data_IF_753605179293
#
_entry.id   IF_753605179293
#
_cell.length_a   1.000
_cell.length_b   1.000
_cell.length_c   1.000
_cell.angle_alpha   90.00
_cell.angle_beta   90.00
_cell.angle_gamma   90.00
#
_symmetry.space_group_name_H-M   'P 1'
#
loop_
_entity.id
_entity.type
_entity.pdbx_description
1 polymer ?
#
# COMPACT_ATOMS: atom_id res chain seq x y z
N UNK A 1 -17.48 3.00 22.35
CA UNK A 1 -16.79 2.94 21.44
C UNK A 1 -17.22 2.98 20.09
N UNK A 2 -17.47 3.69 19.22
CA UNK A 2 -17.91 3.52 17.66
C UNK A 2 -16.89 2.62 17.07
N UNK A 3 -17.03 1.42 17.01
CA UNK A 3 -16.14 0.86 15.94
C UNK A 3 -17.02 0.32 14.54
N UNK A 4 -16.22 0.55 13.61
CA UNK A 4 -16.50 0.14 12.08
C UNK A 4 -16.11 -1.22 11.75
N UNK A 5 -17.02 -1.89 11.04
CA UNK A 5 -16.22 -2.93 10.32
C UNK A 5 -16.56 -2.75 9.01
N UNK A 6 -14.57 -2.89 8.26
CA UNK A 6 -14.74 -2.42 7.11
C UNK A 6 -14.69 -3.46 6.47
N UNK A 7 -15.98 -4.23 5.67
CA UNK A 7 -16.12 -5.62 4.85
C UNK A 7 -15.20 -5.63 3.67
N UNK A 8 -15.17 -5.10 3.24
CA UNK A 8 -14.34 -4.19 1.93
C UNK A 8 -12.29 -4.21 2.13
N UNK A 9 -11.78 -4.60 3.36
CA UNK A 9 -10.95 -4.54 3.83
C UNK A 9 -10.18 -5.68 4.20
N UNK A 10 -10.12 -6.86 3.84
CA UNK A 10 -9.34 -7.78 3.97
C UNK A 10 -7.95 -8.59 4.08
N UNK A 11 -8.00 -9.32 5.48
CA UNK A 11 -6.41 -9.47 6.03
C UNK A 11 -5.62 -10.38 4.92
N UNK A 12 -7.04 -11.46 4.47
CA UNK A 12 -6.17 -12.45 3.50
C UNK A 12 -5.50 -11.67 1.98
N UNK A 13 -5.80 -10.08 1.87
CA UNK A 13 -5.44 -10.05 0.54
C UNK A 13 -4.28 -8.82 1.27
N UNK A 14 -2.81 -8.21 0.29
CA UNK A 14 -1.76 -7.81 0.42
C UNK A 14 -2.48 -6.42 0.47
N UNK A 15 -3.38 -6.18 -0.94
CA UNK A 15 -4.39 -4.63 -1.14
C UNK A 15 -4.92 -4.12 0.12
N UNK A 16 -5.90 -5.31 0.44
CA UNK A 16 -6.66 -4.91 1.95
C UNK A 16 -5.71 -4.45 3.17
N UNK A 17 -4.76 -5.56 3.79
CA UNK A 17 -3.71 -5.10 4.04
C UNK A 17 -3.33 -3.68 4.13
N UNK A 18 -2.29 -3.47 3.07
CA UNK A 18 -1.91 -2.27 2.77
C UNK A 18 -3.39 -0.81 3.20
N UNK A 19 -4.45 -1.21 2.38
CA UNK A 19 -5.51 -0.27 2.39
C UNK A 19 -5.40 -0.36 3.86
N UNK A 20 -5.72 -0.91 5.00
CA UNK A 20 -6.17 -0.47 6.47
C UNK A 20 -4.94 -0.61 7.23
N UNK A 21 -3.11 -0.39 6.73
CA UNK A 21 -2.58 0.48 6.97
C UNK A 21 -2.53 2.02 6.73
N UNK A 22 -2.66 2.05 5.40
CA UNK A 22 -2.56 3.50 5.27
C UNK A 22 -4.23 4.30 5.32
N UNK A 23 -5.36 3.92 6.00
CA UNK A 23 -6.50 4.34 6.78
C UNK A 23 -5.78 4.73 8.07
N UNK A 24 -5.32 3.81 8.95
CA UNK A 24 -5.20 3.89 9.75
C UNK A 24 -4.31 4.92 9.95
N UNK A 25 -2.71 4.98 9.20
CA UNK A 25 -2.03 6.17 8.85
C UNK A 25 -2.32 7.77 8.68
N UNK A 26 -3.45 7.70 7.73
CA UNK A 26 -3.84 8.74 7.44
C UNK A 26 -5.05 9.89 8.47
N UNK A 27 -5.61 8.74 9.14
CA UNK A 27 -6.92 9.30 10.07
C UNK A 27 -5.84 9.78 11.64
N UNK A 28 -4.76 9.11 11.78
CA UNK A 28 -4.15 9.19 12.88
C UNK A 28 -2.65 11.05 12.64
N UNK A 29 -2.38 10.13 11.76
CA UNK A 29 -0.89 11.33 11.14
C UNK A 29 -1.31 12.68 10.81
N UNK A 30 -2.16 12.35 9.34
CA UNK A 30 -2.64 13.56 9.17
C UNK A 30 -4.06 13.94 9.52
N UNK A 31 -4.59 13.23 10.43
CA UNK A 31 -5.97 13.98 10.88
C UNK A 31 -6.11 14.00 12.26
N UNK A 32 -5.00 13.51 13.04
CA UNK A 32 -4.83 13.72 14.50
C UNK A 32 -5.41 12.86 15.62
N UNK A 33 -6.05 12.00 14.35
CA UNK A 33 -7.43 10.95 15.35
C UNK A 33 -6.70 9.78 16.27
N UNK A 34 -7.53 9.90 17.68
CA UNK A 34 -7.08 8.80 18.60
C UNK A 34 -8.26 7.35 17.70
N UNK A 35 -7.41 6.54 16.66
CA UNK A 35 -8.15 5.78 16.18
C UNK A 35 -7.04 4.39 16.63
N UNK A 36 -7.79 3.11 16.46
CA UNK A 36 -7.30 1.55 16.48
C UNK A 36 -7.68 0.86 15.54
N UNK A 37 -6.94 -0.25 15.35
CA UNK A 37 -7.10 -1.06 14.20
C UNK A 37 -6.92 -2.69 14.82
N UNK A 38 -7.93 -3.44 14.40
CA UNK A 38 -8.31 -4.86 14.83
C UNK A 38 -8.34 -5.92 13.71
N UNK A 39 -8.21 -7.13 13.49
CA UNK A 39 -8.38 -7.65 12.44
C UNK A 39 -9.82 -8.75 13.32
N UNK A 40 -11.20 -8.86 12.93
CA UNK A 40 -12.00 -9.77 13.02
C UNK A 40 -12.66 -10.61 11.78
N UNK A 41 -12.97 -12.09 11.67
CA UNK A 41 -13.59 -12.41 10.82
C UNK A 41 -13.35 -12.31 9.24
N UNK A 42 -11.99 -12.06 9.27
CA UNK A 42 -11.02 -11.62 8.03
C UNK A 42 -10.73 -10.25 7.60
N UNK A 43 -11.55 -9.11 8.36
CA UNK A 43 -11.56 -8.30 7.56
C UNK A 43 -11.18 -7.30 8.75
N UNK A 44 -10.89 -6.03 8.80
CA UNK A 44 -10.10 -4.63 9.30
C UNK A 44 -11.57 -4.38 10.52
N UNK A 45 -11.20 -3.55 11.90
CA UNK A 45 -12.25 -3.08 12.60
C UNK A 45 -11.54 -2.11 12.97
N UNK A 46 -12.20 -0.77 12.49
CA UNK A 46 -11.57 0.31 12.85
C UNK A 46 -12.55 1.06 14.01
N UNK A 47 -11.80 1.21 15.12
CA UNK A 47 -12.31 1.77 16.31
C UNK A 47 -11.79 3.86 16.58
N UNK A 48 -13.20 3.98 16.59
CA UNK A 48 -12.96 5.82 17.18
C UNK A 48 -13.15 6.92 16.01
N UNK A 49 -14.23 6.29 15.22
CA UNK A 49 -14.52 6.81 14.23
C UNK A 49 -15.88 6.11 13.57
N UNK A 50 -17.16 6.77 13.46
CA UNK A 50 -18.11 6.63 13.16
C UNK A 50 -17.90 6.47 11.50
N UNK A 51 -18.77 6.03 10.45
CA UNK A 51 -18.96 5.43 9.09
C UNK A 51 -19.10 6.57 8.47
N UNK A 52 -19.88 7.81 8.92
CA UNK A 52 -20.27 9.04 8.35
C UNK A 52 -19.20 9.69 8.12
N UNK A 53 -18.51 10.11 9.59
CA UNK A 53 -17.31 11.27 9.48
C UNK A 53 -16.47 10.32 8.58
N UNK A 54 -15.98 8.95 8.70
CA UNK A 54 -15.12 8.80 8.19
C UNK A 54 -15.20 9.10 6.70
N UNK A 55 -16.18 8.50 5.71
CA UNK A 55 -16.30 8.46 4.13
C UNK A 55 -16.03 10.63 4.14
N UNK A 56 -16.90 10.73 5.50
CA UNK A 56 -16.68 12.41 4.95
C UNK A 56 -14.72 12.89 5.09
N UNK A 57 -14.53 12.32 6.36
CA UNK A 57 -12.42 13.07 6.26
C UNK A 57 -12.53 12.21 4.93
N UNK A 58 -12.29 10.89 4.31
CA UNK A 58 -11.63 10.32 2.83
C UNK A 58 -11.84 11.41 1.66
N UNK A 59 -13.32 12.02 1.61
CA UNK A 59 -13.77 12.87 0.78
C UNK A 59 -12.66 14.47 0.66
N UNK A 60 -12.87 15.06 2.34
CA UNK A 60 -12.09 16.01 2.00
C UNK A 60 -10.36 15.69 2.22
N UNK A 61 -9.91 14.85 2.50
CA UNK A 61 -8.38 14.28 2.35
C UNK A 61 -8.30 14.07 0.71
N UNK A 62 -8.69 13.55 -0.15
CA UNK A 62 -8.71 13.58 -1.29
C UNK A 62 -8.52 15.37 -2.13
N UNK A 63 -8.89 16.02 -1.34
CA UNK A 63 -8.75 17.25 -2.19
C UNK A 63 -7.10 17.87 -2.17
N UNK A 64 -6.81 18.01 -4.25
CA UNK A 64 -6.05 18.27 -4.09
C UNK A 64 -4.62 17.45 -4.16
N UNK A 65 -4.91 15.63 -3.97
CA UNK A 65 -3.52 15.12 -3.88
C UNK A 65 -2.65 15.13 -4.64
N UNK A 66 -3.47 14.82 -5.90
CA UNK A 66 -2.79 14.83 -7.16
C UNK A 66 -1.43 15.66 -7.40
N UNK A 67 -2.12 17.13 -6.60
CA UNK A 67 -0.93 18.35 -6.79
C UNK A 67 -0.04 17.81 -5.50
N UNK A 68 0.00 17.02 -4.68
CA UNK A 68 0.75 16.68 -3.91
C UNK A 68 2.50 16.87 -3.59
N UNK A 69 3.37 17.25 -2.92
CA UNK A 69 4.85 16.99 -3.70
C UNK A 69 5.62 16.24 -3.76
N UNK A 70 5.10 15.05 -3.03
CA UNK A 70 5.55 13.61 -2.67
C UNK A 70 5.22 13.08 -4.06
N UNK A 71 4.57 13.02 -5.05
CA UNK A 71 4.05 13.19 -6.46
C UNK A 71 4.70 13.47 -7.28
N UNK A 72 4.90 15.12 -6.84
CA UNK A 72 5.26 16.05 -7.77
C UNK A 72 6.57 16.49 -8.02
N UNK A 73 7.47 16.24 -6.94
CA UNK A 73 8.86 16.21 -6.93
C UNK A 73 9.60 16.25 -8.22
N UNK A 74 10.55 16.87 -8.56
CA UNK A 74 11.27 16.89 -9.91
C UNK A 74 12.34 16.27 -10.14
N UNK A 75 12.45 15.17 -11.03
CA UNK A 75 13.79 14.28 -11.57
C UNK A 75 13.91 15.21 -12.55
N UNK A 76 15.10 14.20 -13.12
CA UNK A 76 16.08 14.67 -14.55
C UNK A 76 15.73 14.04 -15.56
N UNK A 77 15.25 14.20 -16.68
CA UNK A 77 15.15 13.32 -17.97
C UNK A 77 16.21 13.53 -19.09
N UNK A 78 17.26 13.18 -18.85
CA UNK A 78 18.32 12.43 -19.80
C UNK A 78 18.58 13.40 -20.61
N UNK A 79 18.82 14.79 -20.36
CA UNK A 79 18.93 16.08 -21.42
C UNK A 79 17.89 16.78 -21.58
N UNK A 80 16.94 16.62 -20.48
CA UNK A 80 15.36 17.76 -20.94
C UNK A 80 15.25 18.50 -19.69
N UNK A 81 14.20 19.30 -19.18
CA UNK A 81 13.91 19.83 -18.31
C UNK A 81 13.82 18.88 -17.19
N UNK A 82 13.69 18.94 -15.83
CA UNK A 82 13.06 18.29 -14.79
C UNK A 82 11.82 18.33 -15.18
N UNK A 83 10.80 16.84 -14.79
CA UNK A 83 9.45 16.71 -15.21
C UNK A 83 9.31 16.08 -13.55
N UNK A 84 8.04 16.43 -13.15
CA UNK A 84 7.70 15.21 -12.34
C UNK A 84 7.58 13.91 -12.26
N UNK A 85 8.17 13.63 -11.20
CA UNK A 85 8.18 11.74 -11.06
C UNK A 85 7.25 11.09 -11.80
N UNK A 86 7.89 10.36 -13.02
CA UNK A 86 6.94 9.33 -13.48
C UNK A 86 7.37 8.06 -13.02
N UNK A 87 8.75 7.62 -12.69
CA UNK A 87 9.49 6.44 -12.93
C UNK A 87 9.81 6.03 -11.35
N UNK A 88 9.60 5.41 -10.49
CA UNK A 88 10.20 5.36 -9.50
C UNK A 88 11.49 4.46 -9.04
N UNK A 89 11.84 3.64 -10.57
CA UNK A 89 13.30 3.15 -10.85
C UNK A 89 14.17 3.88 -11.64
N UNK A 90 13.93 4.55 -12.06
CA UNK A 90 14.97 5.78 -12.52
C UNK A 90 15.37 7.27 -11.68
N UNK A 91 15.08 7.06 -10.31
CA UNK A 91 15.61 8.18 -9.80
C UNK A 91 16.81 8.21 -9.41
N UNK A 92 17.78 9.25 -9.41
CA UNK A 92 19.18 9.10 -10.06
C UNK A 92 19.43 10.03 -8.16
N UNK A 93 20.50 9.45 -7.45
CA UNK A 93 20.75 9.86 -6.21
C UNK A 93 20.81 11.63 -6.07
N UNK A 94 21.24 12.23 -6.81
CA UNK A 94 20.90 13.64 -6.98
C UNK A 94 19.44 14.29 -7.11
N UNK A 95 19.42 13.91 -7.92
CA UNK A 95 17.49 14.16 -7.85
C UNK A 95 16.37 13.92 -6.65
N UNK A 96 16.86 12.21 -6.07
CA UNK A 96 16.40 12.41 -4.31
C UNK A 96 16.80 13.25 -3.23
N UNK A 97 17.99 13.14 -3.65
CA UNK A 97 18.86 14.39 -2.18
C UNK A 97 18.23 15.72 -2.66
N UNK A 98 18.03 16.30 -3.88
CA UNK A 98 16.79 17.64 -4.00
C UNK A 98 15.65 17.49 -3.83
N UNK A 99 15.22 16.25 -4.03
CA UNK A 99 13.56 16.29 -3.95
C UNK A 99 13.31 16.28 -2.09
N UNK A 100 14.15 15.59 -1.50
CA UNK A 100 14.78 14.92 0.01
C UNK A 100 14.74 16.66 0.77
N UNK A 101 15.86 17.85 0.26
CA UNK A 101 16.25 18.73 0.35
C UNK A 101 14.72 19.96 0.13
N UNK A 102 14.30 20.05 -0.83
CA UNK A 102 12.98 20.66 -0.67
C UNK A 102 11.84 20.24 0.02
N UNK A 103 11.55 19.20 0.29
CA UNK A 103 10.48 18.41 1.51
C UNK A 103 10.88 18.42 2.99
N UNK A 104 12.12 19.06 3.10
CA UNK A 104 12.68 19.05 4.69
C UNK A 104 11.91 19.02 5.91
N UNK A 105 10.97 20.36 5.54
CA UNK A 105 9.70 20.77 6.62
C UNK A 105 8.36 19.76 6.25
N UNK A 106 8.17 18.75 5.80
CA UNK A 106 6.86 18.28 5.03
C UNK A 106 7.73 17.01 5.83
N UNK A 107 7.32 15.93 6.75
CA UNK A 107 7.24 14.78 7.00
C UNK A 107 6.24 13.44 6.54
N UNK A 108 5.37 14.12 6.27
CA UNK A 108 4.68 12.83 5.45
C UNK A 108 5.32 13.49 3.29
N UNK A 109 5.48 14.26 3.33
CA UNK A 109 6.51 13.92 2.20
C UNK A 109 7.54 13.13 2.25
N UNK A 110 8.35 13.46 3.14
CA UNK A 110 9.48 12.85 2.95
C UNK A 110 9.33 10.98 3.40
N UNK A 111 8.29 10.55 4.15
CA UNK A 111 7.92 9.35 4.61
C UNK A 111 7.51 8.41 3.35
N UNK A 112 7.09 9.53 2.26
CA UNK A 112 6.71 8.57 0.88
C UNK A 112 7.95 8.51 0.40
N UNK A 113 8.75 9.57 0.45
CA UNK A 113 10.44 9.35 -0.18
C UNK A 113 11.09 8.11 0.00
N UNK A 114 10.84 7.91 1.69
CA UNK A 114 11.46 6.64 2.18
C UNK A 114 10.41 5.67 1.75
N UNK A 115 9.17 5.58 1.81
CA UNK A 115 8.77 4.55 1.17
C UNK A 115 8.67 4.26 -0.44
N UNK A 116 9.42 4.88 -1.09
CA UNK A 116 9.29 5.02 -2.66
C UNK A 116 10.85 4.23 -2.77
N UNK A 117 11.82 4.62 -2.11
CA UNK A 117 12.81 4.10 -2.40
C UNK A 117 13.86 4.39 -1.40
N UNK A 118 15.60 4.39 -1.92
CA UNK A 118 16.80 4.43 -0.80
C UNK A 118 17.79 4.95 -1.19
N UNK A 119 18.61 6.15 -1.30
CA UNK A 119 19.90 6.35 -1.91
C UNK A 119 21.03 5.66 -1.42
N UNK A 120 20.75 5.05 0.30
CA UNK A 120 21.90 4.54 0.64
C UNK A 120 22.17 2.98 -0.16
N UNK A 121 21.84 2.75 -1.46
CA UNK A 121 21.85 1.54 -2.40
C UNK A 121 21.67 1.62 -3.52
N UNK A 122 22.61 1.98 -3.97
CA UNK A 122 22.76 2.66 -5.71
C UNK A 122 22.74 1.52 -6.89
N UNK A 123 21.92 0.93 -7.53
CA UNK A 123 22.05 0.03 -8.73
C UNK A 123 23.34 0.10 -9.35
N UNK A 124 23.88 -1.09 -10.12
CA UNK A 124 24.76 -0.51 -11.30
C UNK A 124 24.59 -0.03 -12.34
N UNK A 125 23.22 0.75 -12.53
CA UNK A 125 22.78 1.65 -13.77
C UNK A 125 22.88 2.92 -13.39
N UNK A 126 23.02 3.02 -12.18
CA UNK A 126 23.06 4.40 -11.41
C UNK A 126 21.92 4.76 -10.78
N UNK A 127 20.56 4.02 -10.31
CA UNK A 127 19.32 4.35 -10.03
C UNK A 127 19.50 4.44 -8.72
N UNK A 128 18.62 5.09 -7.56
CA UNK A 128 18.30 4.26 -6.04
C UNK A 128 17.82 3.30 -6.39
N UNK A 129 17.72 2.57 -4.82
CA UNK A 129 17.22 1.35 -5.11
C UNK A 129 15.46 1.25 -4.31
N UNK A 130 14.34 1.26 -5.41
CA UNK A 130 13.14 1.12 -5.49
C UNK A 130 12.31 0.14 -4.34
N UNK A 131 11.27 0.61 -4.14
CA UNK A 131 10.57 -0.43 -3.38
C UNK A 131 10.49 -1.32 -4.01
N UNK A 132 9.83 -2.64 -2.87
CA UNK A 132 9.55 -4.14 -3.25
C UNK A 132 8.13 -3.86 -3.77
N UNK A 133 7.23 -3.10 -4.03
CA UNK A 133 5.90 -2.56 -4.43
C UNK A 133 5.75 -1.90 -5.54
N UNK A 134 7.26 -1.39 -5.98
CA UNK A 134 7.29 -0.63 -8.10
C UNK A 134 7.15 -2.40 -8.41
N UNK A 135 5.93 -2.74 -9.10
CA UNK A 135 5.62 -3.94 -9.97
C UNK A 135 5.83 -3.45 -11.35
N UNK A 136 6.08 -2.39 -11.82
CA UNK A 136 6.13 -1.24 -12.81
C UNK A 136 7.47 -2.17 -14.32
N UNK A 137 6.93 -2.14 -15.40
CA UNK A 137 7.91 -2.89 -16.28
C UNK A 137 7.90 -1.39 -17.19
N UNK A 138 8.84 -1.79 -18.03
CA UNK A 138 9.00 -0.78 -19.15
C UNK A 138 8.70 0.75 -19.84
N UNK A 139 7.71 0.59 -19.67
CA UNK A 139 6.57 1.71 -19.83
C UNK A 139 5.61 2.47 -18.52
N UNK A 140 5.53 1.43 -17.69
CA UNK A 140 4.76 1.89 -16.76
C UNK A 140 5.22 2.93 -15.99
N UNK A 141 4.84 3.84 -15.95
CA UNK A 141 4.77 5.00 -15.40
C UNK A 141 3.91 5.50 -13.70
N UNK A 142 4.57 4.49 -12.86
CA UNK A 142 3.59 4.05 -11.57
C UNK A 142 3.28 5.55 -10.68
N UNK A 143 4.39 6.74 -10.97
CA UNK A 143 4.37 7.68 -10.12
C UNK A 143 3.28 8.70 -11.02
N UNK A 144 3.29 8.54 -12.35
CA UNK A 144 2.12 9.62 -12.62
C UNK A 144 0.54 8.75 -12.85
N UNK A 145 0.68 7.10 -11.97
CA UNK A 145 -0.43 6.85 -11.78
C UNK A 145 -1.43 6.77 -10.76
N UNK A 146 0.04 7.19 -9.53
CA UNK A 146 -0.54 7.75 -8.32
C UNK A 146 -1.61 8.91 -8.53
N UNK A 147 -0.37 9.99 -9.51
CA UNK A 147 -1.30 11.03 -9.48
C UNK A 147 -2.89 11.26 -10.24
N UNK A 148 -3.07 10.10 -11.34
CA UNK A 148 -4.48 9.99 -12.21
C UNK A 148 -5.26 9.58 -11.14
N UNK A 149 -4.85 8.02 -10.37
CA UNK A 149 -5.46 7.87 -9.20
C UNK A 149 -6.56 9.11 -8.18
N UNK A 150 -5.04 10.11 -7.98
CA UNK A 150 -5.60 10.73 -7.17
C UNK A 150 -6.80 11.72 -7.45
N UNK A 151 -6.31 12.35 -8.61
CA UNK A 151 -7.12 13.32 -9.56
C UNK A 151 -8.46 12.55 -9.68
N UNK A 152 -8.46 11.54 -10.32
CA UNK A 152 -9.61 10.46 -10.04
C UNK A 152 -10.84 10.32 -9.12
N UNK A 153 -10.05 10.88 -7.61
CA UNK A 153 -10.68 10.57 -6.40
C UNK A 153 -11.02 11.78 -5.67
N UNK A 154 -10.63 12.94 -6.39
CA UNK A 154 -10.10 14.09 -6.02
C UNK A 154 -12.16 14.60 -5.79
N UNK A 155 -12.48 15.03 -4.59
CA UNK A 155 -13.79 15.68 -3.97
C UNK A 155 -14.10 16.85 -5.40
N UNK A 156 -13.21 17.61 -5.68
CA UNK A 156 -13.66 19.28 -6.92
C UNK A 156 -13.44 18.45 -8.39
N UNK A 157 -13.50 17.07 -8.74
CA UNK A 157 -13.40 16.64 -9.97
C UNK A 157 -14.75 16.74 -10.27
N UNK A 158 -15.11 17.18 -11.36
CA UNK A 158 -16.14 17.10 -12.21
C UNK A 158 -16.09 15.83 -12.75
N UNK A 159 -17.14 15.09 -12.27
CA UNK A 159 -17.48 13.74 -12.65
C UNK A 159 -18.51 13.36 -13.94
N UNK A 160 -18.26 12.38 -14.58
CA UNK A 160 -19.28 12.51 -16.10
C UNK A 160 -20.50 11.94 -15.25
N UNK A 161 -21.57 11.54 -16.21
CA UNK A 161 -22.94 10.96 -15.81
C UNK A 161 -22.49 9.20 -15.62
N UNK A 162 -21.65 8.40 -16.44
CA UNK A 162 -21.69 6.94 -16.07
C UNK A 162 -20.64 6.73 -15.24
N UNK A 163 -20.00 7.73 -14.38
CA UNK A 163 -19.28 7.59 -13.48
C UNK A 163 -19.58 7.26 -11.60
N UNK A 164 -19.53 6.76 -11.52
CA UNK A 164 -20.11 6.18 -10.01
C UNK A 164 -19.44 7.98 -8.82
N UNK A 165 -20.73 8.15 -8.33
CA UNK A 165 -20.10 9.43 -7.01
C UNK A 165 -19.22 9.21 -6.25
N UNK A 166 -18.42 9.65 -5.92
CA UNK A 166 -17.13 9.44 -5.05
C UNK A 166 -17.46 8.27 -3.87
N UNK A 167 -18.39 9.54 -2.73
CA UNK A 167 -18.90 8.80 -2.10
C UNK A 167 -19.33 7.07 -2.18
N UNK A 168 -19.81 6.54 -3.29
CA UNK A 168 -20.00 5.43 -4.08
C UNK A 168 -18.23 4.39 -4.19
N UNK A 169 -17.74 4.93 -4.63
CA UNK A 169 -16.34 4.56 -4.44
C UNK A 169 -15.47 4.19 -3.43
N UNK A 170 -15.87 5.13 -2.15
CA UNK A 170 -15.24 4.68 -0.77
C UNK A 170 -16.43 3.88 -0.51
N UNK A 171 -17.51 3.93 -0.39
CA UNK A 171 -18.26 3.12 0.11
C UNK A 171 -17.96 1.52 -0.72
N UNK A 172 -18.09 1.55 -1.65
CA UNK A 172 -17.42 0.35 -2.14
C UNK A 172 -16.12 -0.49 -2.00
N UNK A 173 -15.65 0.77 -1.69
CA UNK A 173 -13.88 0.68 -1.23
C UNK A 173 -13.96 -0.28 0.24
N UNK A 174 -14.65 0.44 1.11
CA UNK A 174 -14.44 0.45 2.59
C UNK A 174 -15.65 -1.01 3.42
N UNK A 175 -16.76 -1.46 2.51
CA UNK A 175 -17.47 -1.87 3.00
C UNK A 175 -18.13 -3.03 1.65
N UNK A 176 -17.44 -3.05 0.62
CA UNK A 176 -17.24 -4.37 -0.52
C UNK A 176 -18.33 -3.94 -1.62
N UNK A 177 -18.15 -3.82 -2.55
CA UNK A 177 -19.35 -3.71 -3.72
C UNK A 177 -18.64 -4.03 -4.87
N UNK A 178 -18.79 -3.38 -6.07
CA UNK A 178 -18.53 -3.52 -7.51
C UNK A 178 -16.88 -3.02 -7.83
N UNK A 179 -15.92 -3.91 -8.28
CA UNK A 179 -14.89 -3.47 -8.97
C UNK A 179 -15.24 -2.02 -10.15
N UNK A 180 -14.49 -1.27 -9.93
CA UNK A 180 -14.71 -0.28 -11.37
C UNK A 180 -12.97 -0.46 -11.95
N UNK A 181 -13.41 0.11 -13.41
CA UNK A 181 -12.13 -0.06 -14.60
C UNK A 181 -11.00 0.87 -13.62
N UNK A 182 -9.73 0.45 -12.99
CA UNK A 182 -8.89 0.80 -12.10
C UNK A 182 -7.65 -0.19 -11.93
N UNK A 183 -6.51 0.17 -12.38
CA UNK A 183 -5.34 -1.17 -12.18
C UNK A 183 -5.05 -0.64 -10.65
N UNK A 184 -4.68 -2.42 -10.55
CA UNK A 184 -4.12 -2.42 -8.88
C UNK A 184 -2.97 -2.19 -8.84
N UNK A 185 -2.45 -1.58 -9.48
CA UNK A 185 -0.58 -1.55 -9.64
C UNK A 185 -0.02 -3.27 -9.52
N UNK A 186 -0.63 -4.34 -9.54
CA UNK A 186 -0.28 -5.62 -9.25
C UNK A 186 -0.80 -5.92 -8.01
N UNK A 187 -1.55 -4.92 -7.08
CA UNK A 187 -1.15 -5.15 -5.63
C UNK A 187 -2.63 -6.14 -5.10
N UNK A 188 -3.27 -6.52 -6.37
CA UNK A 188 -4.68 -7.23 -5.92
C UNK A 188 -4.13 -8.66 -6.34
N UNK A 189 -4.20 -10.02 -5.72
CA UNK A 189 -4.73 -11.22 -6.45
C UNK A 189 -5.66 -11.16 -7.18
N UNK A 190 -7.07 -10.72 -7.22
CA UNK A 190 -7.94 -10.94 -7.54
C UNK A 190 -8.67 -10.66 -8.91
N UNK A 191 -7.11 -9.67 -9.74
CA UNK A 191 -7.13 -9.38 -10.57
C UNK A 191 -6.59 -10.65 -11.32
N UNK A 192 -5.50 -11.20 -10.85
CA UNK A 192 -4.77 -12.27 -11.50
C UNK A 192 -5.32 -13.82 -11.82
N UNK A 193 -6.32 -14.11 -10.58
CA UNK A 193 -7.46 -15.14 -10.54
C UNK A 193 -8.48 -14.82 -11.32
N UNK A 194 -8.81 -13.75 -12.03
CA UNK A 194 -10.15 -13.16 -13.09
C UNK A 194 -8.91 -13.35 -14.22
N UNK A 195 -7.90 -13.10 -14.28
CA UNK A 195 -7.57 -13.01 -15.79
C UNK A 195 -6.73 -14.42 -15.98
N UNK A 196 -6.34 -15.54 -15.01
CA UNK A 196 -6.12 -16.72 -15.23
C UNK A 196 -7.43 -17.50 -15.53
N UNK A 197 -8.80 -17.00 -15.46
CA UNK A 197 -10.16 -17.71 -15.91
C UNK A 197 -10.67 -17.36 -16.93
N UNK A 198 -10.21 -15.93 -17.65
CA UNK A 198 -10.48 -15.30 -18.72
C UNK A 198 -10.86 -16.15 -19.92
N UNK A 199 -12.01 -16.40 -20.69
CA UNK A 199 -11.58 -16.79 -22.23
C UNK A 199 -11.06 -15.77 -22.85
N UNK A 200 -10.50 -14.28 -22.82
CA UNK A 200 -10.31 -13.32 -23.66
C UNK A 200 -9.03 -13.28 -22.98
N UNK A 201 -7.84 -12.76 -23.63
CA UNK A 201 -6.47 -12.22 -23.42
C UNK A 201 -6.27 -10.75 -22.52
N UNK A 202 -5.77 -10.88 -21.54
CA UNK A 202 -5.84 -9.87 -20.57
C UNK A 202 -5.79 -8.07 -21.39
N UNK A 203 -4.77 -8.14 -22.26
CA UNK A 203 -4.51 -7.23 -23.33
C UNK A 203 -5.75 -6.14 -23.52
N UNK A 204 -6.92 -6.92 -23.89
CA UNK A 204 -7.63 -6.35 -24.01
C UNK A 204 -8.90 -6.09 -23.27
N UNK A 205 -9.09 -6.26 -22.04
CA UNK A 205 -9.87 -5.37 -21.16
C UNK A 205 -9.45 -4.56 -20.10
N UNK A 206 -10.00 -3.51 -19.72
CA UNK A 206 -9.32 -2.80 -18.58
C UNK A 206 -9.36 -2.88 -17.38
N UNK A 207 -8.14 -3.28 -16.57
CA UNK A 207 -8.29 -3.85 -15.30
C UNK A 207 -8.98 -3.21 -14.54
N UNK A 208 -9.30 -4.09 -13.83
CA UNK A 208 -10.29 -3.79 -12.32
C UNK A 208 -10.41 -3.79 -11.17
N UNK A 209 -10.35 -3.10 -10.44
CA UNK A 209 -10.12 -2.81 -8.78
C UNK A 209 -10.90 -1.70 -7.72
N UNK A 210 -10.99 -1.83 -6.70
CA UNK A 210 -11.72 -1.04 -5.91
C UNK A 210 -10.48 0.26 -6.21
N UNK A 211 -10.83 1.90 -6.46
CA UNK A 211 -10.11 2.58 -6.29
C UNK A 211 -9.84 3.48 -4.99
N UNK A 212 -10.60 3.23 -3.95
CA UNK A 212 -10.34 3.88 -2.88
C UNK A 212 -9.74 2.90 -1.91
N UNK A 213 -9.57 1.43 -2.05
CA UNK A 213 -8.32 0.53 -1.48
C UNK A 213 -7.35 0.76 -2.21
N UNK A 214 -7.12 0.79 -3.80
CA UNK A 214 -5.79 1.27 -4.06
C UNK A 214 -5.03 2.29 -3.61
N UNK A 215 -5.76 3.36 -3.56
CA UNK A 215 -5.34 4.70 -2.93
C UNK A 215 -5.21 4.42 -1.50
N UNK A 216 -5.49 4.21 -0.47
CA UNK A 216 -5.32 3.46 0.84
C UNK A 216 -4.02 3.08 0.83
N UNK A 217 -3.87 1.84 -0.41
CA UNK A 217 -2.79 1.19 -0.29
C UNK A 217 -1.31 2.11 -0.40
N UNK A 218 -1.48 3.00 -1.35
CA UNK A 218 -0.40 3.97 -2.01
C UNK A 218 -0.39 5.17 -0.46
N UNK A 219 -1.55 5.42 0.05
CA UNK A 219 -1.40 5.99 1.67
C UNK A 219 -0.22 4.91 2.74
N UNK A 220 -0.12 3.74 2.57
CA UNK A 220 0.27 2.99 3.44
C UNK A 220 1.86 2.91 3.06
N UNK A 221 2.58 3.46 1.87
CA UNK A 221 3.78 3.66 1.70
C UNK A 221 4.94 3.97 2.74
N UNK A 222 4.51 5.05 3.52
CA UNK A 222 5.38 5.83 4.50
C UNK A 222 5.83 5.02 5.76
N UNK A 223 4.65 3.99 5.93
CA UNK A 223 4.87 2.88 6.52
C UNK A 223 6.00 1.57 6.31
N UNK A 224 6.49 1.44 4.43
CA UNK A 224 7.10 0.71 4.38
C UNK A 224 8.13 1.43 3.99
N UNK A 225 9.16 1.93 4.37
CA UNK A 225 10.68 2.62 4.35
C UNK A 225 11.09 1.48 3.60
N UNK A 226 12.33 1.83 2.37
CA UNK A 226 13.46 1.06 2.07
C UNK A 226 14.50 1.44 2.89
N UNK A 227 14.89 0.50 3.03
CA UNK A 227 15.94 0.84 4.28
C UNK A 227 17.65 0.02 3.74
N UNK A 228 18.80 -0.15 3.75
CA UNK A 228 19.74 -0.62 3.63
C UNK A 228 19.61 -2.26 4.93
N UNK A 229 19.70 -3.27 4.32
CA UNK A 229 20.33 -4.52 5.39
C UNK A 229 22.02 -4.20 5.73
N UNK A 230 22.00 -5.25 6.68
CA UNK A 230 23.06 -5.21 7.35
C UNK A 230 24.31 -5.87 6.06
N UNK A 231 23.89 -6.21 5.03
CA UNK A 231 24.83 -6.47 3.84
C UNK A 231 24.69 -5.56 2.89
N UNK A 232 24.38 -4.30 3.03
CA UNK A 232 23.71 -3.11 2.57
C UNK A 232 23.04 -3.01 1.09
N UNK A 233 22.45 -4.14 0.74
CA UNK A 233 21.45 -4.48 0.01
C UNK A 233 19.30 -3.50 0.63
N UNK A 234 18.96 -2.99 -0.87
CA UNK A 234 17.70 -2.51 -0.21
C UNK A 234 16.86 -3.38 0.34
N UNK A 235 15.92 -3.05 1.67
CA UNK A 235 15.13 -4.38 1.83
C UNK A 235 13.81 -2.89 2.34
N UNK A 236 12.69 -3.31 1.55
CA UNK A 236 10.74 -2.52 1.90
C UNK A 236 11.24 -3.63 2.79
N UNK A 237 10.35 -2.53 4.10
CA UNK A 237 9.58 -2.96 5.13
C UNK A 237 8.21 -4.08 5.24
N UNK A 238 8.29 -5.81 5.70
CA UNK A 238 7.66 -6.63 5.17
C UNK A 238 8.16 -7.31 4.03
N UNK A 239 9.07 -7.23 3.70
CA UNK A 239 9.63 -7.86 2.50
C UNK A 239 11.47 -8.65 3.18
N UNK A 240 11.07 -10.20 3.63
CA UNK A 240 11.75 -10.49 4.23
C UNK A 240 13.14 -10.94 3.15
N UNK A 241 12.99 -11.29 1.71
CA UNK A 241 13.45 -11.36 0.57
C UNK A 241 13.25 -10.55 -0.49
N UNK A 242 12.87 -9.68 -0.44
CA UNK A 242 12.39 -9.02 -2.10
C UNK A 242 10.80 -9.91 -2.83
N UNK A 243 11.06 -11.56 -2.19
CA UNK A 243 10.24 -12.06 -3.38
C UNK A 243 8.70 -12.32 -1.86
N UNK A 244 8.80 -12.11 -0.91
CA UNK A 244 7.25 -11.71 -0.66
C UNK A 244 6.94 -11.24 0.29
N UNK A 245 5.63 -10.33 0.11
CA UNK A 245 5.49 -9.63 1.07
C UNK A 245 4.34 -10.32 2.62
N UNK A 246 4.90 -10.57 3.41
CA UNK A 246 4.52 -10.34 4.55
C UNK A 246 3.92 -9.24 5.62
N UNK A 247 2.93 -9.92 6.38
CA UNK A 247 2.19 -9.05 7.16
C UNK A 247 1.36 -10.02 8.29
N UNK A 248 1.33 -9.60 9.63
CA UNK A 248 0.74 -10.05 10.81
C UNK A 248 -0.60 -9.74 10.78
N UNK A 249 -1.20 -10.89 11.35
CA UNK A 249 -2.98 -10.82 11.64
C UNK A 249 -2.76 -10.76 13.14
N UNK A 250 -3.40 -9.76 14.23
CA UNK A 250 -3.60 -9.55 15.16
C UNK A 250 -4.67 -9.40 15.86
N UNK A 251 -5.62 -9.21 16.84
CA UNK A 251 -6.94 -9.21 17.44
C UNK A 251 -7.31 -8.60 18.08
N UNK A 252 -5.96 -7.69 18.91
CA UNK A 252 -5.90 -6.92 19.81
C UNK A 252 -6.58 -5.27 19.38
N UNK A 253 -7.17 -4.85 19.66
CA UNK A 253 -6.81 -3.26 18.69
C UNK A 253 -5.65 -2.51 19.28
N UNK A 254 -4.76 -2.01 17.85
CA UNK A 254 -3.60 -1.22 18.00
C UNK A 254 -3.76 0.14 17.39
N UNK A 255 -3.65 0.78 18.15
CA UNK A 255 -3.28 2.25 18.14
C UNK A 255 -2.08 2.48 16.59
N UNK A 256 -2.12 3.23 16.13
CA UNK A 256 -1.38 3.39 14.76
C UNK A 256 0.03 3.55 14.98
N UNK A 257 0.66 3.90 16.17
CA UNK A 257 2.18 3.87 16.86
C UNK A 257 2.51 2.53 17.17
N UNK A 258 1.49 1.75 18.01
CA UNK A 258 1.92 0.00 18.36
C UNK A 258 1.75 -0.78 16.78
N UNK A 259 0.70 0.00 15.88
CA UNK A 259 0.58 -0.87 14.43
C UNK A 259 2.56 -0.98 14.00
N UNK A 260 2.90 0.79 13.90
CA UNK A 260 4.35 0.70 13.39
C UNK A 260 5.79 -0.09 14.34
N UNK A 261 5.25 0.06 15.37
CA UNK A 261 6.15 -0.99 16.43
C UNK A 261 5.97 -2.29 15.90
N UNK A 262 4.84 -2.49 15.40
CA UNK A 262 4.54 -4.10 15.03
C UNK A 262 5.46 -4.25 13.94
N UNK A 263 5.22 -3.28 12.93
CA UNK A 263 5.87 -3.36 11.61
C UNK A 263 6.94 -3.21 11.72
N UNK A 264 7.81 -2.53 12.44
CA UNK A 264 9.54 -2.15 12.23
C UNK A 264 10.09 -3.27 12.63
N UNK A 265 9.21 -4.75 13.49
CA UNK A 265 10.68 -5.85 13.38
C UNK A 265 10.24 -6.96 12.36
N UNK A 266 11.66 -7.56 11.96
CA UNK A 266 11.79 -8.74 11.53
C UNK A 266 10.49 -9.63 10.75
N UNK A 267 9.85 -9.97 10.28
CA UNK A 267 9.01 -10.78 9.56
C UNK A 267 8.89 -11.70 10.44
N UNK A 268 10.27 -12.59 10.40
CA UNK A 268 10.29 -13.84 11.35
C UNK A 268 10.22 -14.00 12.83
N UNK A 269 9.90 -12.76 13.00
CA UNK A 269 9.99 -12.62 14.48
C UNK A 269 8.23 -12.43 15.05
N UNK A 270 7.40 -12.17 14.31
CA UNK A 270 5.92 -11.64 14.04
C UNK A 270 4.95 -12.84 14.77
N UNK A 271 5.39 -13.92 14.61
CA UNK A 271 4.45 -15.20 15.11
C UNK A 271 4.78 -15.29 16.70
N UNK A 272 5.79 -14.59 17.18
CA UNK A 272 6.02 -15.01 18.65
C UNK A 272 5.87 -13.84 19.31
N UNK A 273 5.01 -12.59 18.66
CA UNK A 273 4.67 -11.61 19.59
C UNK A 273 3.06 -11.90 20.18
N UNK A 274 2.86 -11.89 21.39
CA UNK A 274 1.58 -12.10 22.21
C UNK A 274 0.26 -11.05 20.98
N UNK A 275 -0.85 -11.82 20.95
CA UNK A 275 -1.65 -10.98 20.44
C UNK A 275 -1.45 -11.19 18.77
N UNK A 276 -0.35 -11.48 18.27
CA UNK A 276 -0.89 -12.14 16.86
C UNK A 276 -1.37 -13.69 16.31
N UNK A 277 -2.26 -13.67 16.12
CA UNK A 277 -3.06 -15.33 15.73
C UNK A 277 -2.54 -15.64 14.02
N UNK A 278 -1.62 -15.02 13.30
CA UNK A 278 -1.59 -15.30 12.02
C UNK A 278 -0.15 -14.72 11.74
N UNK A 279 0.07 -14.79 10.50
CA UNK A 279 1.35 -14.55 9.61
C UNK A 279 0.71 -15.02 8.44
N UNK A 280 0.56 -13.20 7.48
CA UNK A 280 -0.02 -14.11 6.14
C UNK A 280 1.47 -13.61 5.36
N UNK A 281 1.42 -14.04 4.07
CA UNK A 281 2.35 -13.87 3.28
C UNK A 281 1.65 -13.99 1.63
N UNK A 282 2.07 -13.04 0.39
CA UNK A 282 1.76 -13.12 -0.83
C UNK A 282 3.12 -13.17 -1.26
N UNK A 283 3.56 -13.93 -2.30
CA UNK A 283 4.45 -13.82 -3.31
C UNK A 283 4.43 -12.69 -4.38
N UNK A 284 5.08 -12.18 -4.60
CA UNK A 284 4.98 -11.78 -6.27
C UNK A 284 6.00 -12.46 -7.02
N UNK A 285 4.94 -12.14 -8.56
CA UNK A 285 5.31 -12.79 -9.69
C UNK A 285 5.57 -12.30 -10.22
N UNK A 286 5.70 -12.68 -11.57
CA UNK A 286 5.69 -11.89 -12.95
C UNK A 286 4.76 -12.79 -14.27
N UNK A 287 4.00 -12.26 -14.71
CA UNK A 287 3.14 -12.55 -15.99
C UNK A 287 3.68 -12.16 -16.93
N UNK A 288 4.28 -12.30 -17.84
CA UNK A 288 5.32 -11.49 -19.11
C UNK A 288 5.82 -10.83 -18.43
N UNK A 289 5.66 -9.37 -18.74
CA UNK A 289 6.40 -7.95 -18.16
C UNK A 289 5.48 -7.77 -16.90
N UNK A 290 4.48 -7.77 -16.58
CA UNK A 290 4.05 -7.39 -15.08
C UNK A 290 3.79 -7.97 -14.11
N UNK A 291 4.33 -7.34 -13.20
CA UNK A 291 4.19 -8.00 -11.95
C UNK A 291 2.97 -7.95 -11.43
N UNK A 292 2.51 -9.35 -10.32
CA UNK A 292 1.45 -9.12 -9.28
C UNK A 292 1.81 -9.81 -8.20
N UNK A 293 0.83 -9.87 -6.98
CA UNK A 293 0.77 -10.58 -6.01
C UNK A 293 0.07 -11.61 -6.48
N UNK A 294 0.71 -12.97 -6.18
CA UNK A 294 -0.36 -14.47 -5.51
C UNK A 294 -1.10 -14.14 -4.80
N UNK A 295 -2.42 -15.13 -4.32
CA UNK A 295 -3.18 -14.68 -3.37
C UNK A 295 -2.13 -15.64 -2.09
N UNK A 296 -2.73 -14.59 -1.43
CA UNK A 296 -1.93 -15.00 0.23
C UNK A 296 -2.16 -16.35 0.46
N UNK A 297 -1.04 -16.88 1.45
CA UNK A 297 -0.95 -17.93 2.67
C UNK A 297 -1.03 -17.58 3.68
N UNK A 298 -1.77 -18.31 4.88
CA UNK A 298 -2.11 -18.03 6.29
C UNK A 298 -0.68 -18.96 6.86
N UNK A 299 -0.16 -18.64 7.92
CA UNK A 299 0.49 -19.34 8.61
C UNK A 299 0.46 -19.32 10.33
N UNK A 300 -0.51 -20.23 11.12
CA UNK A 300 -0.68 -20.37 12.23
C UNK A 300 0.21 -19.22 13.53
N UNK A 301 0.03 -18.74 14.09
CA UNK A 301 1.08 -18.96 15.31
C UNK A 301 0.62 -20.66 16.23
N UNK A 302 2.29 -21.24 16.69
CA UNK A 302 1.91 -22.28 16.93
C UNK A 302 1.73 -22.29 18.57
N UNK A 303 1.44 -21.22 18.92
CA UNK A 303 0.80 -20.63 20.89
C UNK A 303 -0.48 -20.81 21.31
N UNK A 304 -0.87 -22.11 20.10
CA UNK A 304 -2.31 -22.57 20.25
C UNK A 304 -2.11 -24.12 20.72
N UNK A 305 -0.81 -24.15 21.13
CA UNK A 305 -1.05 -25.63 22.03
C UNK A 305 0.11 -26.27 23.09
N UNK A 306 -0.50 -26.23 24.23
CA UNK A 306 0.60 -26.54 25.17
C UNK A 306 0.72 -27.88 24.94
N UNK A 307 0.18 -28.46 24.13
CA UNK A 307 -0.14 -30.45 24.36
C UNK A 307 -0.15 -30.98 23.05
N UNK A 308 1.36 -31.02 22.42
CA UNK A 308 1.96 -31.66 21.70
C UNK A 308 3.64 -31.61 21.11
N UNK A 309 4.21 -31.63 22.16
CA UNK A 309 5.50 -32.05 21.74
C UNK A 309 5.84 -33.57 22.86
N UNK A 310 5.04 -34.23 22.80
CA UNK A 310 5.44 -35.96 23.63
C UNK A 310 5.66 -36.52 21.42
N UNK A 311 6.62 -37.35 21.38
CA UNK A 311 6.28 -38.50 20.35
C UNK A 311 6.72 -37.75 19.31
N UNK A 312 8.10 -37.63 18.56
CA UNK A 312 8.62 -38.89 18.23
C UNK A 312 9.35 -37.90 17.14
#
# INVERSE_FOLDING_TARGET
MNTVALTGIQIGSPLGFMAALGLLRVLHEDHGLDVNLRWQNGHALLGGIDTSALLALLADHMRGRHQAPEFNFKVGTGGGTPAPVVHLREIRPEDYHRAAATLVDNPRALGFLAGFATDAVVTDNGFIARTAFDFSSARQELGKEFRNLAARLDTDRKRGRKEAPLETLWKNSLFGGPYAEQHSFGWDPATLTAHGQAAIAPTYTKPLAQPGLVWLAVESLPWHPVLPDGNGRAQTTGWPNRQAYAWPEWSLPLSAPEVRLVRSRPVASLLQLPGVAGLWASQRTNIGKFGFFLPAARTLSTHLNPGRLAHR
#
